data_IF_709878415885
#
_entry.id   IF_709878415885
#
_cell.length_a   1.000
_cell.length_b   1.000
_cell.length_c   1.000
_cell.angle_alpha   90.00
_cell.angle_beta   90.00
_cell.angle_gamma   90.00
#
_symmetry.space_group_name_H-M   'P 1'
#
loop_
_entity.id
_entity.type
_entity.pdbx_description
1 polymer ?
#
# COMPACT_ATOMS: atom_id res chain seq x y z
N UNK A 1 0.53 9.52 -11.00
CA UNK A 1 0.37 9.13 -11.85
C UNK A 1 -0.86 8.67 -11.69
N UNK A 2 -2.53 9.68 -12.25
CA UNK A 2 -3.37 9.02 -11.77
C UNK A 2 -4.08 8.19 -13.06
N UNK A 3 -3.26 7.10 -12.86
CA UNK A 3 -4.18 6.02 -14.24
C UNK A 3 -5.24 5.55 -13.88
N UNK A 4 -7.05 4.91 -14.56
CA UNK A 4 -7.76 4.47 -14.22
C UNK A 4 -7.20 2.93 -13.56
N UNK A 5 -8.40 2.71 -12.37
CA UNK A 5 -8.50 1.32 -12.21
C UNK A 5 -8.26 1.59 -10.22
N UNK A 6 -7.93 0.36 -9.13
CA UNK A 6 -7.64 0.10 -8.15
C UNK A 6 -6.29 -0.75 -8.01
N UNK A 7 -5.79 -0.02 -6.44
CA UNK A 7 -4.88 -0.91 -6.12
C UNK A 7 -6.17 -2.05 -5.21
N UNK A 8 -5.10 -2.95 -4.87
CA UNK A 8 -6.17 -4.18 -4.00
C UNK A 8 -6.15 -3.57 -2.19
N UNK A 9 -7.36 -3.70 -2.16
CA UNK A 9 -7.95 -3.32 -1.27
C UNK A 9 -9.24 -4.15 -0.50
N UNK A 10 -8.56 -4.53 0.91
CA UNK A 10 -9.24 -4.64 1.67
C UNK A 10 -9.96 -5.00 3.42
N UNK A 11 -9.96 -4.90 4.37
CA UNK A 11 -10.91 -5.06 5.38
C UNK A 11 -10.77 -6.74 6.18
N UNK A 12 -10.26 -6.04 7.53
CA UNK A 12 -9.95 -6.99 8.44
C UNK A 12 -10.86 -6.77 9.71
N UNK A 13 -11.43 -7.49 10.61
CA UNK A 13 -12.02 -7.40 11.87
C UNK A 13 -10.59 -7.73 13.28
N UNK A 14 -10.54 -6.63 13.71
CA UNK A 14 -9.50 -6.48 14.94
C UNK A 14 -9.61 -7.76 15.97
N UNK A 15 -10.92 -8.68 16.04
CA UNK A 15 -11.29 -9.83 16.69
C UNK A 15 -10.93 -11.06 15.38
N UNK A 16 -10.84 -10.87 14.42
CA UNK A 16 -10.88 -12.08 13.38
C UNK A 16 -9.63 -12.00 12.11
N UNK A 17 -8.21 -11.78 12.96
CA UNK A 17 -7.04 -11.02 12.31
C UNK A 17 -6.55 -12.21 11.03
N UNK A 18 -7.04 -13.50 11.13
CA UNK A 18 -7.38 -14.53 10.00
C UNK A 18 -8.24 -14.65 8.96
N UNK A 19 -9.30 -13.63 8.91
CA UNK A 19 -10.30 -13.24 7.95
C UNK A 19 -10.47 -11.96 7.45
N UNK A 20 -9.18 -11.43 6.70
CA UNK A 20 -9.21 -10.61 5.78
C UNK A 20 -10.65 -10.31 4.65
N UNK A 21 -10.98 -9.50 4.53
CA UNK A 21 -12.21 -9.53 3.50
C UNK A 21 -11.61 -8.70 1.85
N UNK A 22 -11.41 -8.93 0.86
CA UNK A 22 -11.01 -8.08 -0.42
C UNK A 22 -12.41 -7.70 -0.31
N UNK A 23 -12.27 -6.26 -0.42
CA UNK A 23 -12.70 -5.23 -1.41
C UNK A 23 -13.04 -4.91 -2.59
N UNK A 24 -11.78 -4.77 -3.31
CA UNK A 24 -10.99 -4.96 -4.33
C UNK A 24 -10.22 -5.58 -5.17
N UNK A 25 -10.06 -6.07 -5.81
CA UNK A 25 -8.74 -6.54 -6.69
C UNK A 25 -7.90 -5.55 -7.64
N UNK A 26 -6.65 -5.90 -7.56
CA UNK A 26 -5.64 -4.78 -8.55
C UNK A 26 -6.64 -4.62 -9.89
N UNK A 27 -6.52 -3.35 -10.45
CA UNK A 27 -7.26 -3.22 -11.93
C UNK A 27 -6.61 -1.80 -12.57
N UNK A 28 -4.95 -1.49 -12.01
CA UNK A 28 -4.49 -0.65 -12.78
C UNK A 28 -4.18 -1.62 -14.10
N UNK A 29 -4.84 -0.27 -15.15
CA UNK A 29 -4.37 -1.46 -16.91
C UNK A 29 -2.53 -0.90 -17.47
N UNK A 30 -1.96 -0.03 -16.22
CA UNK A 30 -0.86 0.51 -16.71
C UNK A 30 -0.19 0.63 -16.06
N UNK A 31 1.08 -0.40 -16.18
CA UNK A 31 2.08 -0.36 -14.75
C UNK A 31 3.48 0.55 -15.39
N UNK A 32 4.15 1.28 -14.57
CA UNK A 32 5.23 1.96 -14.70
C UNK A 32 6.91 1.09 -14.03
N UNK A 33 6.95 1.24 -14.99
CA UNK A 33 8.86 0.33 -14.96
C UNK A 33 9.83 1.32 -15.12
N UNK A 34 10.85 1.31 -14.24
CA UNK A 34 11.93 2.12 -14.43
C UNK A 34 13.60 1.62 -14.20
N UNK A 35 14.36 1.62 -15.00
CA UNK A 35 15.67 1.03 -14.58
C UNK A 35 15.85 1.76 -12.57
N UNK A 36 17.34 1.48 -12.54
CA UNK A 36 17.70 2.24 -11.33
C UNK A 36 17.62 3.58 -11.75
N UNK A 37 17.15 4.52 -11.14
CA UNK A 37 17.13 5.35 -11.48
C UNK A 37 16.87 6.75 -9.76
N UNK A 38 16.44 7.52 -9.61
CA UNK A 38 16.23 8.71 -8.67
C UNK A 38 14.79 9.18 -8.84
N UNK A 39 14.33 9.38 -7.48
CA UNK A 39 12.95 9.53 -7.58
C UNK A 39 13.32 11.08 -6.44
N UNK A 40 12.39 11.99 -7.29
CA UNK A 40 12.11 13.37 -6.45
C UNK A 40 10.87 13.42 -5.98
N UNK A 41 11.00 13.52 -4.71
CA UNK A 41 9.66 13.52 -3.75
C UNK A 41 9.85 15.56 -3.39
N UNK A 42 8.29 16.04 -3.26
CA UNK A 42 8.82 17.15 -2.47
C UNK A 42 8.90 17.27 -0.91
N UNK A 43 9.54 17.73 -0.26
CA UNK A 43 9.80 17.86 0.79
C UNK A 43 9.04 18.30 1.92
N UNK A 44 7.82 19.04 1.21
CA UNK A 44 6.58 19.51 1.87
C UNK A 44 5.87 19.04 2.79
N UNK A 45 5.90 18.89 4.14
CA UNK A 45 5.02 18.12 5.31
C UNK A 45 3.71 18.85 5.01
N UNK A 46 3.31 20.18 4.01
CA UNK A 46 2.03 20.63 4.31
C UNK A 46 0.70 19.59 4.11
N UNK A 47 1.12 18.03 3.43
CA UNK A 47 0.47 17.05 3.64
C UNK A 47 -0.15 16.17 4.72
N UNK A 48 0.61 16.97 6.16
CA UNK A 48 0.51 16.16 7.42
C UNK A 48 0.19 17.79 8.31
N UNK A 49 -0.55 18.71 7.66
CA UNK A 49 -0.46 19.66 8.46
C UNK A 49 -2.15 19.54 9.36
N UNK A 50 -2.20 19.73 10.36
CA UNK A 50 -3.54 19.17 11.35
C UNK A 50 -5.00 19.81 10.28
N UNK A 51 -5.29 19.23 9.92
CA UNK A 51 -6.83 19.37 9.43
C UNK A 51 -6.42 19.72 7.63
N UNK A 52 -5.40 19.46 7.01
CA UNK A 52 -5.32 19.72 5.88
C UNK A 52 -5.07 17.72 5.59
N UNK A 53 -5.99 17.62 4.72
CA UNK A 53 -5.66 15.93 3.82
C UNK A 53 -4.77 15.70 2.52
N UNK A 54 -3.68 16.39 2.44
CA UNK A 54 -2.69 16.62 1.61
C UNK A 54 -1.96 15.01 1.24
N UNK A 55 -2.06 14.03 1.73
CA UNK A 55 -1.35 12.78 1.39
C UNK A 55 -1.89 12.59 0.08
N UNK A 56 -0.62 12.44 -0.66
CA UNK A 56 -0.26 12.29 -2.13
C UNK A 56 -0.92 13.48 -2.92
N UNK A 57 -0.85 14.70 -2.61
CA UNK A 57 -0.86 16.06 -3.32
C UNK A 57 0.39 16.03 -4.36
N UNK A 58 1.63 15.48 -3.78
CA UNK A 58 2.72 16.11 -4.33
C UNK A 58 2.62 14.43 -5.10
N UNK A 59 2.89 14.53 -6.86
CA UNK A 59 3.88 13.19 -7.94
C UNK A 59 4.89 13.41 -7.24
N UNK A 60 5.45 12.17 -6.96
CA UNK A 60 7.01 11.44 -6.57
C UNK A 60 7.39 11.58 -8.24
N UNK A 61 8.19 12.44 -8.62
CA UNK A 61 8.97 12.49 -10.12
C UNK A 61 10.66 11.48 -10.39
N UNK A 62 9.84 11.19 -11.42
CA UNK A 62 11.59 10.10 -11.60
C UNK A 62 12.56 10.85 -12.30
N UNK A 63 13.80 10.42 -12.11
CA UNK A 63 14.97 11.35 -13.14
C UNK A 63 14.55 10.52 -14.53
N UNK A 64 14.78 9.34 -14.56
CA UNK A 64 14.74 8.96 -15.87
C UNK A 64 13.02 8.20 -16.38
N UNK A 65 12.53 8.53 -17.52
CA UNK A 65 11.44 8.22 -17.99
C UNK A 65 11.39 6.83 -18.17
N UNK A 66 9.91 6.60 -17.23
CA UNK A 66 9.29 5.21 -17.12
C UNK A 66 8.86 4.68 -18.31
N UNK A 67 9.01 3.37 -18.06
CA UNK A 67 8.58 2.32 -19.31
C UNK A 67 7.27 1.88 -19.12
N UNK A 68 6.28 2.05 -19.76
CA UNK A 68 4.57 2.10 -19.91
C UNK A 68 4.61 0.37 -19.74
N UNK A 69 3.90 -0.34 -19.23
CA UNK A 69 4.05 -1.84 -19.36
C UNK A 69 2.19 -1.78 -18.96
N UNK A 70 1.42 -3.16 -20.11
CA UNK A 70 0.24 -3.27 -19.67
C UNK A 70 -0.05 -4.40 -18.84
N UNK A 71 -0.52 -4.36 -18.21
CA UNK A 71 -0.70 -5.02 -16.98
C UNK A 71 -1.67 -6.38 -16.68
N UNK A 72 -0.89 -7.45 -16.92
CA UNK A 72 -1.56 -8.90 -16.51
C UNK A 72 -1.85 -9.67 -15.61
N UNK A 73 -3.03 -9.35 -15.14
CA UNK A 73 -3.08 -9.97 -13.67
C UNK A 73 -3.45 -11.48 -13.31
N UNK A 74 -3.79 -12.26 -14.64
CA UNK A 74 -4.33 -13.77 -15.18
C UNK A 74 -3.90 -14.42 -14.07
N UNK A 75 -2.35 -14.29 -14.13
CA UNK A 75 -1.81 -15.16 -12.86
C UNK A 75 -1.04 -14.70 -11.80
N UNK A 76 -1.32 -13.59 -11.51
CA UNK A 76 -0.89 -12.71 -10.00
C UNK A 76 -1.33 -13.76 -9.07
N UNK A 77 -0.35 -14.31 -8.39
CA UNK A 77 -0.55 -15.16 -7.34
C UNK A 77 -1.45 -14.20 -6.17
N UNK A 78 -1.78 -13.18 -5.77
CA UNK A 78 -2.71 -12.44 -5.48
C UNK A 78 -3.84 -12.12 -5.51
N UNK A 79 -4.07 -12.56 -7.15
CA UNK A 79 -5.41 -12.26 -7.68
C UNK A 79 -5.90 -13.85 -7.69
N UNK A 80 -4.80 -15.27 -7.74
CA UNK A 80 -5.74 -16.11 -8.25
C UNK A 80 -5.10 -17.48 -7.29
N UNK A 81 -4.38 -16.93 -6.22
CA UNK A 81 -3.69 -17.87 -5.07
C UNK A 81 -4.83 -17.42 -3.67
N UNK A 82 -5.92 -18.37 -3.88
CA UNK A 82 -6.76 -18.03 -2.38
C UNK A 82 -5.56 -17.91 -0.71
N UNK A 83 -4.71 -18.75 -1.02
CA UNK A 83 -4.18 -19.02 0.20
C UNK A 83 -2.97 -18.19 0.92
N UNK A 84 -2.11 -18.01 -0.28
CA UNK A 84 -1.21 -16.51 -0.56
C UNK A 84 -1.91 -15.59 -0.36
N UNK A 85 -2.68 -14.97 -1.00
CA UNK A 85 -3.81 -13.68 -0.72
C UNK A 85 -3.88 -14.04 0.55
N UNK A 86 -4.53 -14.87 1.37
CA UNK A 86 -5.23 -15.06 3.00
C UNK A 86 -3.88 -14.71 3.47
N UNK A 87 -2.61 -15.56 3.25
CA UNK A 87 -1.76 -15.55 4.26
C UNK A 87 -1.11 -13.73 4.44
N UNK A 88 -0.32 -13.17 2.96
CA UNK A 88 -0.36 -11.93 3.21
C UNK A 88 -1.42 -10.92 3.95
N UNK A 89 -2.56 -11.15 3.49
CA UNK A 89 -3.06 -9.91 4.13
C UNK A 89 -3.69 -10.02 5.77
N UNK A 90 -3.86 -11.46 5.92
CA UNK A 90 -3.41 -11.81 7.39
C UNK A 90 -2.33 -10.82 8.50
N UNK A 91 -1.43 -11.18 7.63
CA UNK A 91 -0.09 -10.64 7.97
C UNK A 91 0.25 -9.16 8.46
N UNK A 92 -0.65 -8.59 7.02
CA UNK A 92 -0.85 -7.21 7.30
C UNK A 92 -1.31 -6.42 8.05
N UNK A 93 -2.44 -6.76 8.34
CA UNK A 93 -3.71 -6.87 9.29
C UNK A 93 -2.72 -7.35 10.74
N UNK A 94 -2.45 -8.43 11.72
CA UNK A 94 -1.49 -8.69 12.37
C UNK A 94 -0.42 -7.42 12.66
N UNK A 95 0.21 -6.91 11.47
CA UNK A 95 1.26 -5.76 11.85
C UNK A 95 0.30 -4.42 12.20
N UNK A 96 -0.69 -4.14 11.37
CA UNK A 96 -1.61 -3.37 11.41
C UNK A 96 -2.15 -3.10 12.92
N UNK A 97 -2.80 -4.02 13.72
CA UNK A 97 -3.11 -4.37 15.04
C UNK A 97 -2.17 -4.53 15.80
N UNK A 98 -0.86 -4.83 15.70
CA UNK A 98 0.50 -4.47 16.89
C UNK A 98 0.47 -3.21 16.52
N UNK A 99 0.88 -2.53 15.93
CA UNK A 99 1.43 -1.32 15.61
C UNK A 99 0.59 -0.40 16.20
N UNK A 100 -1.14 -0.15 16.19
CA UNK A 100 -2.40 0.43 17.02
C UNK A 100 -2.09 -0.15 18.18
N UNK A 101 -1.59 -1.22 18.72
CA UNK A 101 -1.83 -1.44 20.23
C UNK A 101 -0.49 -0.98 21.00
N UNK A 102 0.59 -0.60 20.26
CA UNK A 102 1.90 0.10 20.67
C UNK A 102 1.56 1.33 20.97
N UNK A 103 0.98 2.43 20.38
CA UNK A 103 0.73 3.52 19.89
C UNK A 103 -0.44 3.92 20.69
N UNK A 104 -1.82 3.52 21.27
CA UNK A 104 -2.87 3.40 21.87
C UNK A 104 -3.93 4.03 20.83
N UNK A 105 -3.37 4.16 20.02
CA UNK A 105 -4.83 5.11 18.95
C UNK A 105 -4.48 4.78 17.45
N UNK A 106 -5.49 4.70 16.76
CA UNK A 106 -5.34 4.26 15.11
C UNK A 106 -4.72 5.19 14.58
N UNK A 107 -3.33 4.18 13.51
CA UNK A 107 -2.30 4.15 12.92
C UNK A 107 -2.74 4.69 11.62
N UNK A 108 -2.14 5.36 10.91
CA UNK A 108 -1.66 5.43 9.06
C UNK A 108 -0.46 4.82 9.26
N UNK A 109 -0.10 3.91 8.29
CA UNK A 109 1.22 2.68 8.81
C UNK A 109 1.32 2.57 7.17
N UNK A 110 2.49 2.94 6.39
CA UNK A 110 3.84 2.65 5.41
C UNK A 110 4.26 1.60 5.33
N UNK A 111 4.52 0.64 4.67
CA UNK A 111 5.20 -0.66 4.46
C UNK A 111 5.63 -1.35 3.54
N UNK A 112 5.93 -2.15 3.53
CA UNK A 112 6.82 -2.92 2.27
C UNK A 112 6.40 -4.72 2.67
N UNK A 113 6.14 -5.41 2.07
CA UNK A 113 5.73 -6.80 1.62
C UNK A 113 7.25 -7.61 0.97
N UNK A 114 8.10 -8.38 1.81
CA UNK A 114 9.41 -8.52 0.84
C UNK A 114 9.42 -9.95 1.32
N UNK A 115 10.25 -10.95 0.90
CA UNK A 115 10.78 -12.32 0.90
C UNK A 115 9.51 -12.69 2.22
N UNK A 116 8.43 -13.03 2.20
CA UNK A 116 7.26 -13.21 3.18
C UNK A 116 7.50 -12.33 4.74
N UNK A 117 8.36 -11.37 4.26
CA UNK A 117 8.20 -10.65 5.61
C UNK A 117 7.49 -9.47 5.71
N UNK A 118 7.07 -8.22 6.49
CA UNK A 118 6.50 -7.23 6.58
C UNK A 118 7.49 -6.37 7.15
N UNK A 119 7.99 -5.26 6.62
CA UNK A 119 8.73 -4.01 7.36
C UNK A 119 7.62 -2.93 7.37
N UNK A 120 7.90 -2.44 8.60
CA UNK A 120 7.27 -1.10 8.63
C UNK A 120 7.92 0.20 8.24
N UNK A 121 7.77 1.08 7.63
CA UNK A 121 9.06 2.44 7.08
C UNK A 121 8.45 3.76 7.67
N UNK A 122 7.32 3.96 7.72
CA UNK A 122 6.58 4.75 8.61
C UNK A 122 5.35 4.30 9.61
N UNK A 123 5.35 5.27 10.94
CA UNK A 123 3.57 5.19 11.14
C UNK A 123 3.27 6.86 11.66
N UNK A 124 1.51 6.73 11.77
CA UNK A 124 1.52 8.17 12.91
C UNK A 124 0.09 8.36 12.92
N UNK A 125 -0.68 8.85 13.88
CA UNK A 125 -1.90 8.69 14.09
C UNK A 125 -2.76 9.42 13.26
N UNK A 126 -3.91 8.68 13.08
CA UNK A 126 -5.45 9.06 12.29
C UNK A 126 -5.49 9.97 12.47
N UNK A 127 -5.80 11.35 11.71
CA UNK A 127 -6.63 12.15 12.47
C UNK A 127 -8.46 12.10 12.32
#
# INVERSE_FOLDING_TARGET
GAYPGRALSFVCKKNDLNSPKVLNFPSKPIGLFIRRSIIFRSDSNGEDLEGYAGAGLYDSVPMDEEEKVVLDYTSDPLVVDCNFRLSILSSIAKAGAAVEELYGTPQDIEGVVKDGGIFVVQTRPQM
#
